data_IF_725409997691
#
_entry.id   IF_725409997691
#
_cell.length_a   1.000
_cell.length_b   1.000
_cell.length_c   1.000
_cell.angle_alpha   90.00
_cell.angle_beta   90.00
_cell.angle_gamma   90.00
#
_symmetry.space_group_name_H-M   'P 1'
#
loop_
_entity.id
_entity.type
_entity.pdbx_description
1 polymer ?
#
# COMPACT_ATOMS: atom_id res chain seq x y z
N UNK A 1 50.92 1.82 -15.56
CA UNK A 1 51.45 0.64 -15.87
C UNK A 1 51.17 -1.06 -15.05
N UNK A 2 51.23 -0.89 -13.91
CA UNK A 2 50.87 -1.82 -12.67
C UNK A 2 49.48 -2.12 -12.01
N UNK A 3 48.56 -0.64 -12.55
CA UNK A 3 46.78 -1.11 -12.52
C UNK A 3 46.49 -1.83 -13.34
N UNK A 4 47.02 -2.46 -14.82
CA UNK A 4 46.14 -2.99 -15.44
C UNK A 4 46.63 -4.09 -15.00
N UNK A 5 47.70 -4.57 -14.68
CA UNK A 5 48.31 -6.22 -14.85
C UNK A 5 47.31 -6.26 -13.39
N UNK A 6 47.03 -5.59 -12.30
CA UNK A 6 46.62 -5.96 -11.24
C UNK A 6 45.03 -6.73 -11.31
N UNK A 7 44.66 -5.83 -12.15
CA UNK A 7 43.36 -5.84 -12.74
C UNK A 7 42.79 -7.02 -13.31
N UNK A 8 44.28 -7.29 -14.16
CA UNK A 8 43.53 -8.78 -15.29
C UNK A 8 44.31 -9.99 -14.28
N UNK A 9 44.86 -9.46 -13.24
CA UNK A 9 44.97 -10.95 -11.82
C UNK A 9 44.14 -11.17 -11.11
N UNK A 10 43.09 -10.23 -10.54
CA UNK A 10 41.58 -10.70 -10.01
C UNK A 10 40.73 -10.73 -11.04
N UNK A 11 40.29 -10.83 -12.06
CA UNK A 11 39.85 -11.35 -13.11
C UNK A 11 40.34 -12.95 -13.26
N UNK A 12 41.11 -12.95 -13.47
CA UNK A 12 41.39 -14.38 -13.21
C UNK A 12 41.32 -15.24 -12.74
N UNK A 13 41.93 -14.92 -10.84
CA UNK A 13 41.06 -15.50 -9.75
C UNK A 13 39.40 -15.47 -9.76
N UNK A 14 38.60 -14.74 -10.10
CA UNK A 14 37.39 -14.56 -9.77
C UNK A 14 36.59 -14.98 -11.65
N UNK A 15 37.07 -16.07 -11.72
CA UNK A 15 36.16 -16.85 -12.86
C UNK A 15 34.79 -16.06 -13.51
N UNK A 16 33.68 -15.34 -14.17
CA UNK A 16 32.28 -15.09 -14.15
C UNK A 16 31.89 -16.07 -13.78
N UNK A 17 30.63 -16.32 -12.80
CA UNK A 17 29.76 -17.20 -12.53
C UNK A 17 28.47 -16.65 -12.60
N UNK A 18 27.19 -17.33 -13.48
CA UNK A 18 25.99 -16.72 -13.64
C UNK A 18 25.45 -16.15 -12.52
N UNK A 19 25.81 -16.15 -11.12
CA UNK A 19 25.23 -15.25 -10.68
C UNK A 19 25.80 -16.07 -9.13
N UNK A 20 26.26 -15.49 -7.97
CA UNK A 20 26.15 -15.50 -6.87
C UNK A 20 25.67 -14.65 -6.19
N UNK A 21 25.48 -15.48 -4.72
CA UNK A 21 24.17 -14.55 -3.68
C UNK A 21 25.18 -14.95 -2.40
N UNK A 22 25.07 -13.07 -1.34
CA UNK A 22 26.28 -13.22 -0.43
C UNK A 22 25.09 -12.40 0.81
N UNK A 23 24.56 -13.15 1.94
CA UNK A 23 24.18 -13.00 2.91
C UNK A 23 24.16 -11.99 3.74
N UNK A 24 24.27 -10.65 3.97
CA UNK A 24 24.98 -9.56 5.06
C UNK A 24 24.44 -9.52 6.08
N UNK A 25 24.77 -10.02 7.47
CA UNK A 25 24.09 -9.46 8.07
C UNK A 25 24.62 -8.27 8.37
N UNK A 26 23.19 -7.19 9.22
CA UNK A 26 23.83 -5.81 9.58
C UNK A 26 23.86 -5.59 10.77
N UNK A 27 23.82 -6.79 11.97
CA UNK A 27 24.05 -6.11 13.54
C UNK A 27 25.29 -5.89 13.63
N UNK A 28 26.54 -6.33 12.95
CA UNK A 28 27.69 -5.84 12.87
C UNK A 28 28.24 -4.64 11.57
N UNK A 29 28.24 -2.85 12.88
CA UNK A 29 28.56 -2.11 11.59
C UNK A 29 29.83 -2.33 11.27
N UNK A 30 29.63 -1.87 10.00
CA UNK A 30 31.00 -2.23 8.58
C UNK A 30 31.19 -0.67 7.83
N UNK A 31 33.05 -0.05 8.13
CA UNK A 31 32.80 1.36 7.09
C UNK A 31 33.89 0.37 6.59
N UNK A 32 34.02 0.96 5.26
CA UNK A 32 34.44 0.46 3.96
C UNK A 32 35.06 -0.92 4.06
N UNK A 33 34.15 -1.69 4.40
CA UNK A 33 35.13 -3.12 4.05
C UNK A 33 35.06 -3.88 3.02
N UNK A 34 36.14 -3.61 2.72
CA UNK A 34 36.52 -4.41 0.93
C UNK A 34 35.86 -5.92 1.32
N UNK A 35 35.11 -5.77 -0.35
CA UNK A 35 34.82 -7.38 -0.79
C UNK A 35 35.70 -7.45 -2.26
N UNK A 36 36.10 -8.28 -2.07
CA UNK A 36 36.93 -9.00 -3.43
C UNK A 36 35.85 -9.57 -4.47
N UNK A 37 34.94 -9.01 -4.80
CA UNK A 37 34.34 -9.52 -5.80
C UNK A 37 34.22 -8.83 -7.21
N UNK A 38 34.39 -9.75 -7.99
CA UNK A 38 34.26 -8.71 -9.42
C UNK A 38 32.87 -9.22 -10.39
N UNK A 39 32.01 -8.62 -11.28
CA UNK A 39 31.05 -8.66 -12.20
C UNK A 39 30.96 -7.12 -12.76
N UNK A 40 29.74 -7.53 -13.25
CA UNK A 40 28.95 -6.33 -13.80
C UNK A 40 27.97 -5.89 -13.37
N UNK A 41 26.79 -6.74 -12.58
CA UNK A 41 25.61 -6.20 -12.09
C UNK A 41 26.15 -6.73 -10.45
N UNK A 42 25.11 -6.24 -9.81
CA UNK A 42 25.11 -6.12 -8.43
C UNK A 42 23.39 -5.69 -7.44
N UNK A 43 22.85 -6.24 -7.40
CA UNK A 43 21.79 -5.72 -6.46
C UNK A 43 20.93 -6.43 -5.37
N UNK A 44 20.43 -6.09 -4.56
CA UNK A 44 20.12 -6.03 -2.99
C UNK A 44 18.62 -7.18 -3.61
N UNK A 45 18.26 -8.35 -3.38
CA UNK A 45 17.04 -9.16 -3.39
C UNK A 45 15.98 -8.93 -2.95
N UNK A 46 16.86 -9.22 -1.53
CA UNK A 46 15.99 -9.49 -0.25
C UNK A 46 16.52 -8.44 0.52
N UNK A 47 15.18 -8.64 2.05
CA UNK A 47 15.82 -8.06 2.88
C UNK A 47 14.54 -8.32 4.15
N UNK A 48 15.11 -8.08 5.09
CA UNK A 48 13.72 -8.45 6.40
C UNK A 48 12.92 -7.45 6.97
N UNK A 49 13.25 -5.99 6.52
CA UNK A 49 13.26 -5.07 6.83
C UNK A 49 12.81 -4.30 5.55
N UNK A 50 11.93 -3.15 5.76
CA UNK A 50 11.99 -1.98 4.26
C UNK A 50 12.76 -1.27 4.57
N UNK A 51 13.54 -0.98 5.83
CA UNK A 51 14.28 0.31 6.31
C UNK A 51 15.87 -0.09 6.02
N UNK A 52 15.73 -1.28 6.36
CA UNK A 52 17.13 -2.11 5.90
C UNK A 52 18.11 -1.50 4.57
N UNK A 53 19.33 -0.94 5.09
CA UNK A 53 19.68 -0.53 3.72
C UNK A 53 21.51 -0.57 4.20
N UNK A 54 22.04 -0.48 3.20
CA UNK A 54 23.52 -0.27 2.55
C UNK A 54 24.44 0.41 2.08
N UNK A 55 25.54 0.90 2.37
CA UNK A 55 26.49 2.06 1.28
C UNK A 55 27.23 1.12 0.78
N UNK A 56 27.07 0.88 -0.76
CA UNK A 56 27.96 0.68 -1.46
C UNK A 56 29.08 1.19 -2.52
N UNK A 57 30.36 1.19 -2.22
CA UNK A 57 31.19 2.01 -3.46
C UNK A 57 31.62 1.18 -4.50
N UNK A 58 32.06 1.02 -5.60
CA UNK A 58 32.23 0.47 -6.67
C UNK A 58 34.19 0.55 -6.82
N UNK A 59 34.98 -0.14 -7.37
CA UNK A 59 36.15 -0.32 -7.37
C UNK A 59 37.28 0.65 -6.47
N UNK A 60 37.23 1.07 -5.94
CA UNK A 60 37.83 1.85 -4.77
C UNK A 60 37.30 2.85 -4.00
N UNK A 61 37.31 2.81 -2.75
CA UNK A 61 36.87 3.50 -1.43
C UNK A 61 36.52 5.07 -1.47
N UNK A 62 37.25 5.64 -2.38
CA UNK A 62 37.07 7.02 -2.09
C UNK A 62 35.96 7.47 -3.72
N UNK A 63 35.40 6.53 -4.02
CA UNK A 63 34.37 6.74 -5.27
C UNK A 63 32.87 7.26 -3.94
N UNK A 64 31.96 7.25 -5.22
CA UNK A 64 30.49 8.36 -4.17
C UNK A 64 29.95 6.34 -4.15
N UNK A 65 29.42 7.11 -2.87
CA UNK A 65 28.73 6.26 -2.28
C UNK A 65 27.11 6.02 -2.08
N UNK A 66 26.60 4.94 -3.17
CA UNK A 66 25.20 4.44 -3.15
C UNK A 66 24.33 3.81 -2.19
N UNK A 67 23.81 4.40 -1.62
CA UNK A 67 22.86 3.44 -0.79
C UNK A 67 21.51 2.72 -1.22
N UNK A 68 21.78 1.61 -0.90
CA UNK A 68 21.02 0.36 -1.05
C UNK A 68 20.06 -0.22 -0.89
N UNK A 69 18.77 -0.27 -1.09
CA UNK A 69 17.57 -0.67 -0.20
C UNK A 69 17.11 -2.42 -0.84
N UNK A 70 15.96 -2.79 -0.37
CA UNK A 70 15.55 -3.99 -1.39
C UNK A 70 14.75 -3.72 -2.63
N UNK A 71 15.46 -4.53 -3.59
CA UNK A 71 15.33 -4.39 -5.14
C UNK A 71 15.56 -2.86 -5.77
N UNK A 72 17.00 -2.87 -5.07
CA UNK A 72 17.92 -1.75 -5.79
C UNK A 72 19.31 -2.07 -6.07
N UNK A 73 20.23 -1.62 -6.74
CA UNK A 73 21.32 -2.07 -7.51
C UNK A 73 21.66 -1.60 -8.61
N UNK A 74 22.90 -2.12 -9.23
CA UNK A 74 23.48 -1.65 -10.77
C UNK A 74 23.54 -2.60 -11.51
N UNK A 75 23.84 -1.89 -12.92
CA UNK A 75 24.37 -2.82 -13.63
C UNK A 75 25.70 -2.10 -14.40
N UNK A 76 26.87 -2.16 -13.77
CA UNK A 76 27.96 -1.57 -13.93
C UNK A 76 29.01 -1.78 -13.87
N UNK A 77 30.11 -2.20 -14.49
CA UNK A 77 31.68 -3.58 -14.33
C UNK A 77 32.81 -2.33 -13.38
N UNK A 78 32.17 -3.59 -12.09
CA UNK A 78 33.23 -3.36 -11.17
C UNK A 78 34.42 -4.99 -10.45
N UNK A 79 35.48 -4.58 -10.31
CA UNK A 79 36.11 -5.94 -9.67
C UNK A 79 36.49 -5.79 -8.19
N UNK A 80 35.82 -4.84 -7.55
CA UNK A 80 35.80 -4.49 -6.34
C UNK A 80 34.41 -4.12 -5.67
N UNK A 81 34.04 -4.27 -4.33
CA UNK A 81 33.00 -3.34 -3.77
C UNK A 81 33.47 -3.03 -2.01
N UNK A 82 33.15 -1.78 -1.94
CA UNK A 82 32.97 -1.37 -0.36
C UNK A 82 31.94 -1.64 0.52
N UNK A 83 31.82 -1.87 1.10
CA UNK A 83 30.17 -2.02 2.11
C UNK A 83 30.52 -1.28 3.26
N UNK A 84 29.55 -0.23 3.34
CA UNK A 84 29.55 0.50 4.83
C UNK A 84 27.78 0.72 5.86
N UNK A 85 27.77 -0.31 6.86
CA UNK A 85 26.59 0.09 7.13
C UNK A 85 26.67 0.35 8.56
N UNK A 86 25.92 1.22 9.51
CA UNK A 86 25.57 1.39 10.58
C UNK A 86 24.80 -0.44 11.49
N UNK A 87 24.69 -0.27 12.37
CA UNK A 87 23.97 -1.28 13.16
C UNK A 87 22.87 -1.25 12.67
N UNK A 88 22.04 -2.24 12.27
CA UNK A 88 20.74 -2.68 12.11
C UNK A 88 20.53 -4.07 12.96
N UNK A 89 20.12 -3.87 13.96
CA UNK A 89 19.81 -5.38 14.85
C UNK A 89 18.93 -5.85 14.09
N UNK A 90 18.96 -7.28 14.04
CA UNK A 90 18.00 -8.60 13.65
C UNK A 90 17.81 -7.87 12.21
N UNK A 91 18.66 -7.50 11.49
CA UNK A 91 18.20 -6.97 9.75
C UNK A 91 19.41 -7.57 8.68
N UNK A 92 18.76 -8.26 7.46
CA UNK A 92 19.63 -8.71 7.00
C UNK A 92 19.01 -8.63 5.41
N UNK A 93 20.44 -8.58 4.28
CA UNK A 93 20.52 -8.25 2.70
C UNK A 93 20.69 -9.62 2.67
N UNK A 94 20.08 -9.80 1.29
CA UNK A 94 20.85 -10.71 0.48
C UNK A 94 21.13 -10.03 -0.89
N UNK A 95 22.22 -9.96 -1.22
CA UNK A 95 22.92 -9.25 -2.56
C UNK A 95 22.95 -10.64 -3.17
N UNK A 96 22.74 -10.11 -4.62
CA UNK A 96 23.18 -11.11 -5.61
C UNK A 96 24.15 -10.11 -6.45
N UNK A 97 25.05 -10.56 -7.05
CA UNK A 97 26.32 -10.38 -7.61
C UNK A 97 26.74 -11.20 -9.01
N UNK A 98 27.04 -10.73 -9.91
CA UNK A 98 28.28 -11.37 -11.15
C UNK A 98 27.71 -11.05 -12.44
N UNK A 99 28.67 -11.60 -13.36
CA UNK A 99 28.16 -11.14 -15.04
C UNK A 99 27.04 -11.52 -16.02
N UNK A 100 26.40 -10.33 -15.94
CA UNK A 100 25.22 -10.76 -16.91
C UNK A 100 25.49 -10.03 -18.19
N UNK A 101 25.64 -11.11 -19.38
CA UNK A 101 26.21 -11.07 -20.66
C UNK A 101 24.99 -10.65 -21.54
N UNK A 102 23.52 -10.11 -21.18
CA UNK A 102 22.60 -9.73 -21.79
C UNK A 102 22.44 -8.37 -21.99
N UNK A 103 22.39 -7.95 -23.24
CA UNK A 103 22.43 -6.72 -23.49
C UNK A 103 21.55 -5.65 -23.46
N UNK A 104 20.16 -6.12 -23.30
CA UNK A 104 18.57 -5.48 -22.66
C UNK A 104 18.40 -6.46 -22.04
N UNK A 105 17.59 -5.80 -20.90
CA UNK A 105 16.19 -6.15 -19.82
C UNK A 105 15.59 -5.46 -19.49
N UNK A 106 14.40 -4.97 -19.72
CA UNK A 106 12.93 -4.12 -19.32
C UNK A 106 12.90 -4.65 -17.88
N UNK A 107 12.81 -4.38 -16.66
CA UNK A 107 12.57 -4.52 -15.36
C UNK A 107 11.81 -3.47 -15.17
N UNK A 108 10.35 -3.69 -15.42
CA UNK A 108 9.41 -2.74 -14.85
C UNK A 108 9.08 -3.40 -13.82
N UNK A 109 9.53 -3.05 -12.78
CA UNK A 109 9.29 -2.90 -11.20
C UNK A 109 7.90 -1.37 -10.83
N UNK A 110 8.09 -0.99 -11.82
CA UNK A 110 6.72 0.22 -11.36
C UNK A 110 5.96 -0.56 -10.48
N UNK A 111 5.52 -0.47 -8.89
CA UNK A 111 5.11 -1.44 -7.91
C UNK A 111 4.08 -1.85 -8.26
N UNK A 112 3.23 -3.09 -8.22
CA UNK A 112 1.68 -3.50 -8.28
C UNK A 112 1.75 -2.04 -7.59
N UNK A 113 0.94 -1.30 -8.01
CA UNK A 113 0.22 -0.33 -6.96
C UNK A 113 -1.33 -1.67 -6.97
N UNK A 114 -0.71 -2.01 -5.63
CA UNK A 114 -1.39 -3.05 -5.11
C UNK A 114 -2.88 -1.44 -5.04
N UNK A 115 -3.99 -1.86 -5.93
CA UNK A 115 -5.24 -1.04 -5.73
C UNK A 115 -6.33 -1.18 -4.58
N UNK A 116 -5.42 -2.08 -3.65
CA UNK A 116 -5.86 -1.91 -2.11
C UNK A 116 -5.32 -1.16 -1.19
N UNK A 117 -4.39 0.21 -1.59
CA UNK A 117 -4.27 1.18 -0.82
C UNK A 117 -4.93 2.71 -1.80
N UNK A 118 -5.93 2.45 -2.76
CA UNK A 118 -6.60 3.82 -2.50
C UNK A 118 -7.88 3.38 -3.20
N UNK A 119 -8.80 3.07 -2.32
CA UNK A 119 -10.28 3.30 -2.59
C UNK A 119 -11.57 2.66 -3.33
N UNK A 120 -10.76 2.05 -3.77
CA UNK A 120 -12.00 0.96 -4.47
C UNK A 120 -11.88 -0.81 -4.14
N UNK A 121 -12.05 -0.86 -2.60
CA UNK A 121 -12.47 -2.24 -1.84
C UNK A 121 -14.54 -2.18 -2.84
N UNK A 122 -14.03 -3.68 -3.26
CA UNK A 122 -15.93 -3.59 -4.13
C UNK A 122 -16.35 -3.73 -3.12
N UNK A 123 -17.92 -3.32 -3.59
CA UNK A 123 -18.85 -3.18 -2.65
C UNK A 123 -19.27 -5.20 -2.30
N UNK A 124 -18.48 -5.36 -1.42
CA UNK A 124 -18.80 -6.87 -0.79
C UNK A 124 -20.19 -7.72 -0.86
N UNK A 125 -21.14 -6.71 0.00
CA UNK A 125 -22.83 -6.74 -0.25
C UNK A 125 -23.19 -5.63 0.40
N UNK A 126 -24.57 -5.64 -0.77
CA UNK A 126 -25.39 -4.63 -0.27
C UNK A 126 -26.32 -4.76 0.87
N UNK A 127 -26.54 -4.17 2.23
CA UNK A 127 -27.66 -4.29 3.27
C UNK A 127 -28.77 -3.18 2.89
N UNK A 128 -29.40 -4.28 3.30
CA UNK A 128 -31.42 -3.85 3.01
C UNK A 128 -31.81 -3.75 4.59
N UNK A 129 -32.55 -2.27 5.17
CA UNK A 129 -32.56 -2.17 5.95
C UNK A 129 -34.81 -2.07 5.32
N UNK A 130 -35.84 -2.56 6.37
CA UNK A 130 -36.96 -2.14 6.31
C UNK A 130 -37.13 -1.33 7.55
N UNK A 131 -37.05 -0.60 8.02
CA UNK A 131 -37.90 0.24 9.60
C UNK A 131 -39.25 0.60 9.33
N UNK A 132 -40.01 -0.14 10.31
CA UNK A 132 -41.49 0.68 10.22
C UNK A 132 -41.26 1.65 11.38
N UNK A 133 -42.01 2.65 11.08
CA UNK A 133 -42.71 3.50 12.01
C UNK A 133 -44.01 3.30 12.68
N UNK A 134 -43.79 2.78 13.62
CA UNK A 134 -45.11 2.17 14.56
C UNK A 134 -45.48 3.02 15.20
N UNK A 135 -45.03 4.18 15.10
CA UNK A 135 -46.14 5.50 16.12
C UNK A 135 -45.83 6.63 15.20
N UNK A 136 -46.62 7.54 14.49
CA UNK A 136 -46.69 8.52 14.10
C UNK A 136 -45.90 9.91 14.80
N UNK A 137 -45.00 10.02 14.54
CA UNK A 137 -44.28 11.69 14.77
C UNK A 137 -43.33 11.44 15.74
N UNK A 138 -42.74 9.47 15.58
CA UNK A 138 -41.98 9.00 16.51
C UNK A 138 -40.34 9.49 15.90
N UNK A 139 -39.41 9.58 16.41
CA UNK A 139 -37.75 9.56 15.60
C UNK A 139 -37.51 8.11 15.80
N UNK A 140 -37.24 7.34 14.82
CA UNK A 140 -36.15 6.12 14.56
C UNK A 140 -35.02 6.43 14.38
N UNK A 141 -33.91 5.24 14.24
CA UNK A 141 -32.67 5.35 13.66
C UNK A 141 -32.34 4.21 13.01
N UNK A 142 -31.26 4.11 12.04
CA UNK A 142 -30.97 3.03 11.66
C UNK A 142 -29.31 3.39 10.93
N UNK A 143 -28.31 2.83 11.54
CA UNK A 143 -26.88 2.71 11.60
C UNK A 143 -26.45 2.55 9.84
N UNK A 144 -26.08 2.76 9.35
CA UNK A 144 -24.94 2.49 8.22
C UNK A 144 -24.01 1.63 8.09
N UNK A 145 -23.75 1.05 7.59
CA UNK A 145 -22.46 -0.28 7.86
C UNK A 145 -21.29 0.86 7.52
N UNK A 146 -19.90 0.82 8.17
CA UNK A 146 -19.16 1.39 8.36
C UNK A 146 -18.33 1.61 7.01
N UNK A 147 -17.93 2.69 6.78
CA UNK A 147 -17.14 2.78 5.40
C UNK A 147 -18.43 2.62 4.05
N UNK A 148 -19.68 2.93 4.27
CA UNK A 148 -20.61 3.09 3.32
C UNK A 148 -20.37 4.50 2.23
N UNK A 149 -20.13 4.02 1.16
CA UNK A 149 -20.24 4.43 -0.39
C UNK A 149 -21.11 5.15 -0.78
N UNK A 150 -22.63 4.29 -0.88
CA UNK A 150 -23.54 4.81 -1.47
C UNK A 150 -24.88 4.23 -0.48
N UNK A 151 -25.39 4.94 -0.66
CA UNK A 151 -26.71 4.42 0.54
C UNK A 151 -28.33 5.09 -0.69
N UNK A 152 -29.20 4.38 -0.28
CA UNK A 152 -30.32 5.05 -0.87
C UNK A 152 -31.61 4.73 0.12
N UNK A 153 -32.54 5.91 0.57
CA UNK A 153 -33.42 5.62 1.40
C UNK A 153 -34.97 5.93 0.59
N UNK A 154 -35.99 5.21 0.46
CA UNK A 154 -37.30 5.19 0.06
C UNK A 154 -38.33 5.16 1.17
N UNK A 155 -39.66 5.59 0.62
CA UNK A 155 -40.74 5.93 1.80
C UNK A 155 -41.74 4.92 0.78
N UNK A 156 -42.11 4.34 2.25
CA UNK A 156 -43.24 3.52 1.69
C UNK A 156 -44.24 3.94 2.94
N UNK A 157 -45.58 3.58 2.37
CA UNK A 157 -47.03 3.26 3.25
C UNK A 157 -46.71 4.90 3.88
N UNK A 158 -46.40 6.03 3.43
CA UNK A 158 -46.52 7.44 4.17
C UNK A 158 -45.28 8.47 3.87
N UNK A 159 -45.47 9.55 3.95
CA UNK A 159 -43.92 10.07 3.62
C UNK A 159 -42.74 10.18 5.28
N UNK A 160 -41.80 10.35 4.89
CA UNK A 160 -40.59 10.52 5.62
C UNK A 160 -40.10 11.76 5.63
N UNK A 161 -39.62 12.26 7.16
CA UNK A 161 -38.65 13.38 7.04
C UNK A 161 -37.28 12.26 7.45
N UNK A 162 -36.28 12.24 6.92
CA UNK A 162 -34.93 11.99 6.55
C UNK A 162 -33.59 13.37 7.30
N UNK A 163 -33.00 12.94 8.51
CA UNK A 163 -31.67 13.52 8.71
C UNK A 163 -30.40 12.71 9.27
N UNK A 164 -29.93 13.88 9.44
CA UNK A 164 -28.18 12.97 9.75
C UNK A 164 -28.03 13.31 11.26
N UNK A 165 -28.86 13.53 11.94
CA UNK A 165 -28.39 14.32 13.22
C UNK A 165 -29.74 13.77 14.39
N UNK A 166 -29.24 13.25 15.13
CA UNK A 166 -30.33 13.04 16.50
C UNK A 166 -31.33 13.97 16.57
N UNK A 167 -32.35 13.96 16.91
CA UNK A 167 -33.43 14.98 16.85
C UNK A 167 -34.07 16.25 16.23
N UNK A 168 -33.49 15.96 15.37
CA UNK A 168 -33.30 17.36 13.84
C UNK A 168 -34.67 16.54 13.26
N UNK A 169 -35.35 15.22 12.71
CA UNK A 169 -36.13 14.78 12.02
C UNK A 169 -37.38 15.77 12.37
N UNK A 170 -37.94 16.53 12.70
CA UNK A 170 -38.96 17.33 13.03
C UNK A 170 -38.59 18.77 12.42
N UNK A 171 -37.34 19.33 12.45
CA UNK A 171 -36.36 20.76 12.30
C UNK A 171 -35.81 20.94 11.39
N UNK A 172 -35.04 19.77 11.06
CA UNK A 172 -33.82 19.58 9.72
C UNK A 172 -34.49 18.51 9.33
N UNK A 173 -35.10 18.77 7.47
CA UNK A 173 -34.83 17.36 7.38
C UNK A 173 -34.94 17.43 6.11
N UNK A 174 -34.93 16.15 4.91
CA UNK A 174 -35.15 15.94 3.82
C UNK A 174 -36.73 14.92 3.64
N UNK A 175 -37.41 16.06 2.99
CA UNK A 175 -38.99 15.05 3.16
C UNK A 175 -39.14 14.76 1.95
N UNK A 176 -39.16 13.09 2.10
CA UNK A 176 -39.32 12.34 1.00
C UNK A 176 -40.81 12.06 1.07
N UNK A 177 -41.58 12.10 0.12
CA UNK A 177 -43.25 11.75 -0.08
C UNK A 177 -43.14 10.82 0.01
N UNK A 178 -44.42 9.95 0.03
CA UNK A 178 -44.79 8.53 -0.11
C UNK A 178 -44.26 8.07 -1.55
N UNK A 179 -43.29 6.89 -1.74
CA UNK A 179 -43.14 6.08 -2.71
C UNK A 179 -41.90 7.15 -3.52
N UNK A 180 -41.80 8.34 -2.92
CA UNK A 180 -40.20 8.92 -3.41
C UNK A 180 -38.93 7.98 -2.71
N UNK A 181 -38.01 8.60 -3.19
CA UNK A 181 -36.64 8.01 -2.55
C UNK A 181 -35.54 8.94 -2.83
N UNK A 182 -34.33 9.39 -1.65
CA UNK A 182 -33.16 10.10 -1.95
C UNK A 182 -32.23 8.90 -2.00
N UNK A 183 -30.91 9.69 -2.56
CA UNK A 183 -29.97 8.88 -2.83
C UNK A 183 -28.73 9.65 -2.81
N UNK A 184 -27.69 8.86 -1.85
CA UNK A 184 -26.22 9.67 -1.71
C UNK A 184 -25.36 8.72 -2.34
N UNK A 185 -24.36 9.44 -3.40
CA UNK A 185 -23.31 8.38 -3.98
C UNK A 185 -21.98 9.26 -3.79
N UNK A 186 -20.86 8.06 -4.32
CA UNK A 186 -19.70 8.90 -4.01
C UNK A 186 -19.20 9.67 -2.62
N UNK A 187 -19.85 8.66 -1.57
CA UNK A 187 -20.24 9.21 0.17
C UNK A 187 -18.71 8.31 0.49
N UNK A 188 -18.05 8.77 1.69
CA UNK A 188 -17.34 8.39 2.55
C UNK A 188 -17.33 8.07 3.93
N UNK A 189 -18.43 7.66 4.55
CA UNK A 189 -18.64 7.64 5.52
C UNK A 189 -18.12 6.66 6.38
N UNK A 190 -17.46 7.31 7.72
CA UNK A 190 -16.71 6.36 8.44
C UNK A 190 -17.81 5.40 9.50
N UNK A 191 -18.45 6.35 10.13
CA UNK A 191 -19.77 5.67 10.11
C UNK A 191 -20.64 6.72 10.35
N UNK A 192 -22.25 6.43 10.18
CA UNK A 192 -23.42 7.45 9.65
C UNK A 192 -24.73 6.68 10.55
N UNK A 193 -25.27 7.38 11.22
CA UNK A 193 -26.84 6.84 11.65
C UNK A 193 -27.69 7.85 10.81
N UNK A 194 -28.56 6.75 10.22
CA UNK A 194 -29.90 8.14 9.72
C UNK A 194 -31.13 7.99 10.82
N UNK A 195 -31.69 9.24 10.76
CA UNK A 195 -32.74 9.55 11.76
C UNK A 195 -33.95 9.62 10.72
N UNK A 196 -34.99 9.38 11.70
CA UNK A 196 -36.51 9.52 10.38
C UNK A 196 -37.46 9.42 11.18
N UNK A 197 -38.72 9.92 10.59
CA UNK A 197 -40.06 9.69 11.56
C UNK A 197 -40.98 10.29 10.33
N UNK A 198 -42.20 9.34 10.50
CA UNK A 198 -42.96 9.66 9.89
C UNK A 198 -44.33 10.76 10.57
N UNK A 199 -45.06 10.62 9.86
CA UNK A 199 -46.57 11.51 10.24
C UNK A 199 -47.70 10.58 10.22
N UNK A 200 -47.57 9.08 8.93
CA UNK A 200 -48.08 8.61 8.70
C UNK A 200 -47.89 7.02 9.87
N UNK A 201 -48.76 6.52 10.95
CA UNK A 201 -48.29 5.54 11.39
C UNK A 201 -48.05 4.08 10.18
N UNK A 202 -46.99 3.41 10.85
CA UNK A 202 -46.64 2.29 9.52
C UNK A 202 -46.21 2.42 8.41
N UNK A 203 -45.63 3.44 8.59
CA UNK A 203 -44.86 3.92 7.20
C UNK A 203 -43.62 3.46 7.24
N UNK A 204 -43.12 2.82 5.90
CA UNK A 204 -41.33 2.23 6.16
C UNK A 204 -40.72 2.97 5.88
N UNK A 205 -39.69 3.10 6.08
CA UNK A 205 -37.97 3.77 5.79
C UNK A 205 -37.45 2.39 5.35
N UNK A 206 -37.11 1.77 3.74
CA UNK A 206 -36.56 1.03 3.01
C UNK A 206 -35.31 1.31 2.45
N UNK A 207 -33.93 1.01 3.07
CA UNK A 207 -32.79 1.91 2.93
C UNK A 207 -31.92 0.85 2.73
N UNK A 208 -31.22 1.00 1.83
CA UNK A 208 -29.77 0.09 1.26
C UNK A 208 -28.69 0.83 1.38
N UNK A 209 -27.88 0.34 1.60
CA UNK A 209 -26.61 0.67 1.61
C UNK A 209 -25.63 -0.53 1.38
N UNK A 210 -24.59 0.33 0.51
CA UNK A 210 -23.08 -0.03 -0.23
C UNK A 210 -21.87 0.32 0.48
N UNK A 211 -21.23 -0.80 0.88
CA UNK A 211 -19.37 -0.26 1.73
C UNK A 211 -18.68 -0.76 0.33
#
# INVERSE_FOLDING_TARGET
>A
MTDFLRQLHEIKNNRPQVYKIITLDLSTARSDYAQSIAGNYFIVLEATDINANVQVRFNESYCDAATLKKRQGFKIPFYRVFITNAVQAGKTLTIAYGVNESPLEFIDQSAAIDVTSIAHLESNAPALYNVSCAVAGTEYSQALPANTKKFTVKARGGSLKVCFTSTESGTKYILLPDGSSMSEDLVYLAAQTLYFQSPTTGAVAEIIAYT
#
